data_IF_566715729033
#
_entry.id   IF_566715729033
#
_cell.length_a   1.000
_cell.length_b   1.000
_cell.length_c   1.000
_cell.angle_alpha   90.00
_cell.angle_beta   90.00
_cell.angle_gamma   90.00
#
_symmetry.space_group_name_H-M   'P 1'
#
loop_
_entity.id
_entity.type
_entity.pdbx_description
1 polymer ?
#
# COMPACT_ATOMS: atom_id res chain seq x y z
N UNK A 1 18.60 -1.02 -18.01
CA UNK A 1 17.36 -0.36 -17.27
C UNK A 1 16.43 0.20 -18.55
N UNK A 2 15.31 -0.26 -18.48
CA UNK A 2 14.44 0.49 -19.73
C UNK A 2 14.20 1.63 -18.86
N UNK A 3 14.77 2.84 -18.94
CA UNK A 3 14.39 3.76 -19.33
C UNK A 3 13.42 5.12 -20.02
N UNK A 4 12.47 4.39 -20.22
CA UNK A 4 11.35 4.61 -20.32
C UNK A 4 10.35 6.28 -19.91
N UNK A 5 10.56 7.48 -20.36
CA UNK A 5 9.83 8.35 -19.35
C UNK A 5 8.31 8.22 -19.46
N UNK A 6 8.13 7.66 -18.67
CA UNK A 6 6.82 7.51 -18.29
C UNK A 6 6.01 8.38 -17.63
N UNK A 7 5.19 8.92 -17.60
CA UNK A 7 4.65 9.99 -16.41
C UNK A 7 3.11 9.54 -15.94
N UNK A 8 2.63 9.28 -14.83
CA UNK A 8 1.18 9.64 -13.96
C UNK A 8 0.05 9.23 -15.28
N UNK A 9 -0.31 10.21 -16.45
CA UNK A 9 -0.99 9.34 -16.90
C UNK A 9 -1.11 8.55 -17.62
N UNK A 10 0.13 7.98 -18.08
CA UNK A 10 0.28 6.83 -18.62
C UNK A 10 -0.45 5.61 -17.68
N UNK A 11 -0.51 5.53 -16.48
CA UNK A 11 -1.92 4.85 -15.84
C UNK A 11 -3.32 4.84 -16.62
N UNK A 12 -3.57 5.31 -17.18
CA UNK A 12 -4.58 4.86 -17.90
C UNK A 12 -4.70 4.10 -19.51
N UNK A 13 -3.25 4.07 -19.30
CA UNK A 13 -2.99 2.77 -20.59
C UNK A 13 -3.21 1.11 -19.80
N UNK A 14 -3.23 1.13 -18.45
CA UNK A 14 -3.66 -0.13 -17.71
C UNK A 14 -5.13 -0.44 -18.50
N UNK A 15 -5.86 0.04 -18.56
CA UNK A 15 -7.04 -0.12 -19.28
C UNK A 15 -6.76 -0.56 -20.29
N UNK A 16 -6.32 -0.22 -20.80
CA UNK A 16 -6.06 -1.18 -22.88
C UNK A 16 -5.56 -2.52 -22.92
N UNK A 17 -6.44 -3.07 -23.66
CA UNK A 17 -6.37 -4.65 -23.53
C UNK A 17 -5.32 -5.13 -24.46
N UNK A 18 -4.37 -5.72 -23.59
CA UNK A 18 -3.27 -6.50 -24.56
C UNK A 18 -3.45 -6.89 -25.02
N UNK A 19 -2.64 -7.72 -26.64
CA UNK A 19 -2.75 -8.93 -27.07
C UNK A 19 -2.88 -9.91 -26.48
N UNK A 20 -3.66 -10.92 -27.27
CA UNK A 20 -3.90 -12.31 -26.91
C UNK A 20 -2.53 -13.04 -26.60
N UNK A 21 -1.43 -12.98 -27.22
CA UNK A 21 -0.02 -13.30 -27.51
C UNK A 21 0.28 -13.11 -26.12
N UNK A 22 0.30 -11.94 -25.92
CA UNK A 22 1.38 -11.16 -24.22
C UNK A 22 0.50 -11.98 -23.60
N UNK A 23 -0.65 -11.67 -23.25
CA UNK A 23 -1.76 -12.47 -22.27
C UNK A 23 -1.65 -13.40 -22.35
N UNK A 24 -1.16 -14.93 -22.91
CA UNK A 24 -0.70 -16.18 -22.93
C UNK A 24 0.24 -16.54 -22.45
N UNK A 25 1.58 -15.33 -22.88
CA UNK A 25 2.89 -15.22 -21.79
C UNK A 25 3.03 -14.89 -20.77
N UNK A 26 2.66 -14.02 -20.23
CA UNK A 26 2.16 -13.34 -19.12
C UNK A 26 1.58 -14.36 -17.54
N UNK A 27 0.36 -14.96 -18.53
CA UNK A 27 -0.42 -16.07 -17.42
C UNK A 27 0.48 -17.16 -17.45
N UNK A 28 1.06 -17.77 -18.29
CA UNK A 28 2.22 -18.52 -17.91
C UNK A 28 3.12 -18.27 -17.37
N UNK A 29 3.63 -17.06 -16.90
CA UNK A 29 5.19 -16.84 -16.22
C UNK A 29 6.21 -16.39 -16.92
N UNK A 30 5.98 -16.44 -18.51
CA UNK A 30 6.67 -16.50 -19.56
C UNK A 30 7.69 -15.19 -19.54
N UNK A 31 7.86 -14.18 -18.76
CA UNK A 31 7.84 -13.20 -18.51
C UNK A 31 9.51 -12.93 -19.90
N UNK A 32 10.53 -13.84 -19.94
CA UNK A 32 11.41 -13.35 -20.85
C UNK A 32 10.73 -13.32 -22.31
N UNK A 33 10.22 -14.22 -22.90
CA UNK A 33 9.25 -14.38 -23.97
C UNK A 33 8.46 -13.56 -24.30
N UNK A 34 7.57 -12.81 -23.11
CA UNK A 34 7.22 -11.91 -23.16
C UNK A 34 8.10 -10.50 -23.73
N UNK A 35 8.61 -10.01 -22.75
CA UNK A 35 9.80 -9.15 -23.04
C UNK A 35 10.25 -8.90 -24.85
N UNK A 36 10.45 -10.63 -25.08
CA UNK A 36 11.18 -10.89 -26.69
C UNK A 36 10.37 -10.05 -27.67
N UNK A 37 8.77 -10.86 -26.98
CA UNK A 37 7.17 -10.72 -28.18
C UNK A 37 7.24 -9.21 -28.35
N UNK A 38 7.28 -8.50 -27.36
CA UNK A 38 6.96 -6.87 -26.77
C UNK A 38 7.80 -5.89 -28.02
N UNK A 39 9.16 -6.56 -27.75
CA UNK A 39 10.33 -5.68 -28.63
C UNK A 39 10.15 -6.49 -29.91
N UNK A 40 9.41 -7.82 -30.71
CA UNK A 40 9.06 -8.13 -31.91
C UNK A 40 7.95 -7.27 -32.32
N UNK A 41 6.78 -6.61 -31.54
CA UNK A 41 5.86 -6.14 -31.45
C UNK A 41 6.14 -4.69 -32.11
N UNK A 42 6.97 -4.26 -31.02
CA UNK A 42 7.33 -2.66 -31.71
C UNK A 42 8.36 -2.22 -32.71
N UNK A 43 9.25 -3.70 -33.07
CA UNK A 43 9.62 -3.18 -34.65
C UNK A 43 9.19 -2.46 -35.74
N UNK A 44 9.58 -1.28 -36.17
CA UNK A 44 8.78 -0.66 -36.89
C UNK A 44 8.58 -1.19 -38.13
N UNK A 45 9.55 -2.79 -38.12
CA UNK A 45 9.52 -3.46 -39.88
C UNK A 45 8.39 -4.18 -39.52
N UNK A 46 7.30 -4.44 -38.15
CA UNK A 46 6.79 -5.41 -38.07
C UNK A 46 5.12 -5.05 -38.29
N UNK A 47 4.25 -6.53 -39.41
CA UNK A 47 3.03 -5.67 -39.41
C UNK A 47 2.00 -6.75 -38.69
N UNK A 48 1.07 -5.95 -38.73
CA UNK A 48 0.53 -4.76 -39.13
C UNK A 48 1.17 -3.59 -37.63
N UNK A 49 1.13 -2.71 -38.17
CA UNK A 49 1.78 -1.76 -37.01
C UNK A 49 0.45 -1.47 -36.30
N UNK A 50 0.29 -1.10 -34.61
CA UNK A 50 -0.27 -0.60 -34.08
C UNK A 50 -0.68 0.78 -33.92
N UNK A 51 -2.11 1.06 -33.38
CA UNK A 51 -2.07 2.81 -33.30
C UNK A 51 -1.23 2.97 -32.20
N UNK A 52 -1.09 4.48 -31.97
CA UNK A 52 -0.10 4.88 -30.83
C UNK A 52 -0.72 4.63 -29.71
N UNK A 53 -2.16 4.21 -29.56
CA UNK A 53 -2.15 4.11 -28.06
C UNK A 53 -1.88 2.52 -27.48
N UNK A 54 -2.10 1.98 -28.16
CA UNK A 54 -0.99 0.19 -28.11
C UNK A 54 0.18 0.21 -28.53
N UNK A 55 0.70 1.10 -28.98
CA UNK A 55 2.18 1.12 -28.67
C UNK A 55 2.70 1.57 -27.73
N UNK A 56 1.59 2.69 -26.79
CA UNK A 56 2.41 3.02 -25.44
C UNK A 56 1.64 2.08 -24.59
N UNK A 57 0.78 1.60 -24.67
CA UNK A 57 0.57 0.44 -23.78
C UNK A 57 1.51 -0.73 -23.69
N UNK A 58 2.31 -1.25 -25.27
CA UNK A 58 2.65 -2.12 -25.11
C UNK A 58 4.14 -1.79 -24.90
N UNK A 59 4.60 -0.59 -24.74
CA UNK A 59 5.80 -0.13 -23.85
C UNK A 59 5.54 0.29 -22.40
N UNK A 60 4.94 0.10 -21.84
CA UNK A 60 4.86 0.10 -20.29
C UNK A 60 4.62 -1.72 -19.94
N UNK A 61 3.69 -2.20 -20.62
CA UNK A 61 3.76 -3.74 -20.34
C UNK A 61 5.41 -4.13 -20.65
N UNK A 62 6.29 -3.52 -21.41
CA UNK A 62 7.69 -3.54 -21.50
C UNK A 62 8.15 -3.30 -19.82
N UNK A 63 8.27 -2.67 -19.73
CA UNK A 63 8.20 -1.79 -18.58
C UNK A 63 7.97 -2.52 -17.28
N UNK A 64 6.30 -2.91 -17.32
CA UNK A 64 5.98 -3.96 -16.03
C UNK A 64 6.48 -5.15 -16.08
N UNK A 65 6.87 -6.48 -17.16
CA UNK A 65 7.47 -7.31 -17.54
C UNK A 65 8.75 -7.79 -16.76
N UNK A 66 9.61 -6.38 -17.02
CA UNK A 66 10.89 -6.39 -16.56
C UNK A 66 10.64 -6.38 -15.11
N UNK A 67 10.22 -5.36 -14.79
CA UNK A 67 9.86 -4.58 -13.18
C UNK A 67 9.80 -5.80 -12.25
N UNK A 68 8.42 -6.99 -12.80
CA UNK A 68 8.53 -8.36 -12.08
C UNK A 68 9.79 -9.07 -12.06
N UNK A 69 10.21 -9.15 -13.50
CA UNK A 69 11.44 -10.55 -13.17
C UNK A 69 12.16 -9.73 -12.54
N UNK A 70 12.80 -8.64 -12.35
CA UNK A 70 13.95 -8.11 -11.09
C UNK A 70 13.23 -8.18 -9.67
N UNK A 71 12.06 -7.98 -9.65
CA UNK A 71 11.50 -8.31 -7.92
C UNK A 71 11.50 -9.06 -7.53
N UNK A 72 11.14 -10.64 -8.10
CA UNK A 72 10.98 -11.93 -8.08
C UNK A 72 12.30 -12.95 -8.98
N UNK A 73 13.28 -12.51 -8.19
CA UNK A 73 14.54 -12.91 -8.77
C UNK A 73 15.07 -14.22 -7.72
N UNK A 74 14.45 -14.08 -6.65
CA UNK A 74 15.22 -14.58 -5.93
C UNK A 74 14.73 -16.34 -6.14
N UNK A 75 15.68 -17.61 -5.87
CA UNK A 75 14.90 -19.10 -6.30
C UNK A 75 14.22 -19.48 -5.11
N UNK A 76 14.21 -20.75 -4.99
CA UNK A 76 13.34 -21.88 -3.76
C UNK A 76 15.09 -21.73 -3.30
N UNK A 77 16.16 -22.17 -4.09
CA UNK A 77 17.00 -22.88 -3.12
C UNK A 77 17.46 -21.23 -2.32
N UNK A 78 17.62 -20.66 -2.73
CA UNK A 78 18.50 -19.10 -2.41
C UNK A 78 17.57 -18.75 -0.92
N UNK A 79 16.11 -18.60 -1.16
CA UNK A 79 15.12 -18.58 0.20
C UNK A 79 15.39 -19.40 1.02
N UNK A 80 15.25 -21.03 0.79
CA UNK A 80 15.64 -21.37 2.13
C UNK A 80 17.35 -21.78 2.36
N UNK A 81 18.28 -20.91 2.15
CA UNK A 81 19.61 -20.65 2.10
C UNK A 81 19.23 -19.53 3.39
N UNK A 82 18.59 -18.45 3.12
CA UNK A 82 18.28 -17.16 3.81
C UNK A 82 18.02 -17.45 4.90
N UNK A 83 16.83 -18.35 5.08
CA UNK A 83 16.39 -18.12 6.07
C UNK A 83 16.96 -19.38 7.16
N UNK A 84 17.97 -20.75 6.61
CA UNK A 84 18.21 -21.64 7.23
C UNK A 84 19.61 -20.74 8.21
N UNK A 85 20.12 -19.79 7.46
CA UNK A 85 21.12 -18.95 8.27
C UNK A 85 20.74 -18.19 9.56
N UNK A 86 19.72 -18.56 9.67
CA UNK A 86 19.21 -17.80 11.15
C UNK A 86 18.21 -19.04 11.88
N UNK A 87 17.94 -20.16 11.11
CA UNK A 87 16.70 -21.35 11.59
C UNK A 87 17.76 -22.38 11.06
N UNK A 88 18.41 -23.24 11.85
CA UNK A 88 19.24 -24.30 11.66
C UNK A 88 18.52 -25.95 11.38
N UNK A 89 18.47 -26.07 9.70
CA UNK A 89 17.37 -27.59 9.63
C UNK A 89 16.10 -27.25 8.64
N UNK A 90 16.17 -25.37 8.76
CA UNK A 90 15.36 -25.00 8.11
C UNK A 90 15.03 -25.64 6.31
N UNK A 91 14.14 -26.00 5.81
CA UNK A 91 14.00 -27.36 4.13
C UNK A 91 13.12 -26.48 3.29
N UNK A 92 12.84 -27.24 2.45
CA UNK A 92 12.13 -27.14 1.85
C UNK A 92 10.37 -27.39 1.92
N UNK A 93 9.99 -28.48 3.03
CA UNK A 93 8.88 -28.61 3.50
C UNK A 93 8.53 -27.18 4.30
N UNK A 94 9.45 -27.10 4.69
CA UNK A 94 9.28 -25.82 6.23
C UNK A 94 8.84 -24.59 4.89
N UNK A 95 9.49 -24.03 3.81
CA UNK A 95 9.11 -23.20 2.80
C UNK A 95 7.74 -23.41 2.14
N UNK A 96 7.78 -24.69 2.00
CA UNK A 96 6.59 -24.73 1.65
C UNK A 96 5.19 -24.95 2.20
N UNK A 97 5.11 -24.68 3.53
CA UNK A 97 4.45 -24.32 4.55
C UNK A 97 4.53 -23.28 4.95
N UNK A 98 5.33 -22.43 4.51
CA UNK A 98 5.14 -20.90 4.65
C UNK A 98 4.51 -20.10 3.58
N UNK A 99 4.74 -21.15 2.09
CA UNK A 99 3.89 -20.75 1.22
C UNK A 99 2.21 -20.96 1.30
N UNK A 100 2.01 -22.00 2.13
CA UNK A 100 0.86 -22.13 2.01
C UNK A 100 0.07 -21.71 3.30
N UNK A 101 0.53 -21.20 4.07
CA UNK A 101 0.24 -20.13 5.10
C UNK A 101 -0.17 -18.63 4.27
N UNK A 102 0.28 -18.31 2.96
CA UNK A 102 0.12 -17.09 2.45
C UNK A 102 1.29 -15.93 2.84
N UNK A 103 2.27 -16.05 3.42
CA UNK A 103 3.23 -15.26 4.52
C UNK A 103 4.53 -14.91 3.24
N UNK A 104 4.49 -15.71 1.90
CA UNK A 104 5.56 -15.25 0.87
C UNK A 104 4.79 -14.53 -0.10
N UNK A 105 5.11 -13.76 -0.73
CA UNK A 105 4.80 -13.10 -2.00
C UNK A 105 5.66 -14.26 -3.17
N UNK A 106 5.63 -14.42 -4.22
CA UNK A 106 5.71 -15.31 -5.15
C UNK A 106 5.34 -15.34 -6.51
N UNK A 107 5.88 -15.83 -7.64
CA UNK A 107 5.19 -15.55 -8.63
C UNK A 107 5.76 -17.27 -9.16
N UNK A 108 4.57 -18.20 -9.78
CA UNK A 108 5.05 -19.28 -10.62
C UNK A 108 5.70 -18.84 -12.20
N UNK A 109 6.93 -19.02 -12.43
CA UNK A 109 7.17 -18.66 -13.52
C UNK A 109 7.41 -20.17 -14.28
N UNK A 110 8.18 -19.75 -15.63
CA UNK A 110 8.40 -20.89 -16.68
C UNK A 110 9.88 -21.72 -16.15
N UNK A 111 10.36 -21.12 -15.11
CA UNK A 111 11.95 -21.61 -14.61
C UNK A 111 11.46 -22.15 -13.36
N UNK A 112 9.82 -21.96 -13.06
CA UNK A 112 9.83 -22.72 -11.44
C UNK A 112 9.93 -21.18 -10.41
N UNK A 113 9.33 -21.50 -9.18
CA UNK A 113 9.01 -20.47 -8.66
C UNK A 113 10.00 -19.60 -8.52
N UNK A 114 9.86 -18.07 -7.94
CA UNK A 114 10.66 -17.02 -7.81
C UNK A 114 10.00 -16.60 -6.38
N UNK A 115 10.58 -15.86 -5.95
CA UNK A 115 10.10 -15.08 -4.72
C UNK A 115 10.55 -13.44 -4.70
N UNK A 116 9.60 -12.78 -4.31
CA UNK A 116 10.17 -11.22 -4.25
C UNK A 116 11.01 -10.87 -3.62
N UNK A 117 12.34 -9.95 -4.06
CA UNK A 117 13.11 -9.95 -3.54
C UNK A 117 13.38 -9.95 -1.73
N UNK A 118 12.13 -8.69 -1.36
CA UNK A 118 11.71 -8.83 0.13
C UNK A 118 11.22 -9.55 0.72
N UNK A 119 10.77 -10.87 0.30
CA UNK A 119 10.09 -11.95 0.96
C UNK A 119 11.02 -12.57 1.92
N UNK A 120 12.02 -12.68 1.82
CA UNK A 120 13.11 -13.01 3.02
C UNK A 120 12.86 -12.19 4.10
N UNK A 121 13.26 -10.92 3.69
CA UNK A 121 13.12 -9.85 5.32
C UNK A 121 11.57 -10.76 5.92
N UNK A 122 10.59 -10.42 5.10
CA UNK A 122 9.19 -10.35 5.28
C UNK A 122 9.07 -11.73 5.95
N UNK A 123 9.51 -12.82 6.30
CA UNK A 123 9.09 -13.90 6.43
C UNK A 123 9.94 -13.52 8.44
N UNK A 124 11.06 -13.55 8.26
CA UNK A 124 12.23 -13.42 9.24
C UNK A 124 12.01 -11.99 9.79
N UNK A 125 11.44 -11.75 9.61
CA UNK A 125 11.29 -9.35 10.14
C UNK A 125 9.85 -9.74 11.28
N UNK A 126 9.38 -11.33 11.25
CA UNK A 126 7.86 -11.16 12.31
C UNK A 126 6.57 -11.92 11.59
N UNK A 127 6.41 -11.99 10.48
CA UNK A 127 5.31 -12.70 9.67
C UNK A 127 4.67 -13.80 9.93
N UNK A 128 5.76 -14.70 10.05
CA UNK A 128 6.07 -15.75 10.25
C UNK A 128 6.34 -16.35 11.81
N UNK A 129 6.61 -15.55 12.76
CA UNK A 129 7.25 -15.27 13.56
C UNK A 129 6.70 -16.53 14.66
N UNK A 130 4.99 -17.12 14.82
CA UNK A 130 4.40 -18.15 15.38
C UNK A 130 5.28 -19.22 14.75
N UNK A 131 5.31 -19.47 13.36
CA UNK A 131 6.11 -20.46 12.83
C UNK A 131 7.36 -20.58 12.94
N UNK A 132 8.12 -19.70 12.96
CA UNK A 132 10.03 -20.15 13.00
C UNK A 132 10.07 -20.42 14.27
N UNK A 133 8.89 -19.78 15.12
CA UNK A 133 9.59 -20.25 16.85
C UNK A 133 9.09 -21.40 17.25
N UNK A 134 8.22 -21.99 16.83
CA UNK A 134 7.59 -23.37 16.82
C UNK A 134 8.61 -24.02 16.10
N UNK A 135 8.91 -23.91 14.95
CA UNK A 135 9.86 -24.75 14.17
C UNK A 135 11.26 -24.74 14.57
N UNK A 136 11.85 -23.50 16.07
CA UNK A 136 13.00 -23.58 16.41
C UNK A 136 12.53 -24.31 17.99
N UNK A 137 11.51 -24.38 18.52
CA UNK A 137 11.33 -25.11 19.41
C UNK A 137 9.92 -26.37 19.32
N UNK A 138 10.51 -27.45 18.82
CA UNK A 138 9.80 -28.74 18.38
C UNK A 138 9.12 -29.23 19.78
N UNK A 139 7.08 -29.37 19.98
CA UNK A 139 6.46 -29.77 20.69
C UNK A 139 6.35 -28.67 21.48
N UNK A 140 6.44 -27.26 21.28
CA UNK A 140 5.67 -26.52 22.19
C UNK A 140 5.06 -25.20 21.50
N UNK A 141 4.00 -24.49 22.06
CA UNK A 141 3.24 -24.00 21.44
C UNK A 141 3.59 -22.41 21.27
N UNK A 142 3.76 -21.46 20.72
CA UNK A 142 3.79 -20.10 20.22
C UNK A 142 2.75 -19.65 21.25
N UNK A 143 2.48 -19.14 22.15
CA UNK A 143 1.48 -18.03 22.95
C UNK A 143 2.10 -16.90 22.81
N UNK A 144 1.19 -15.53 21.88
CA UNK A 144 1.46 -14.50 21.54
C UNK A 144 0.98 -14.02 23.23
N UNK A 145 1.72 -12.68 23.81
CA UNK A 145 1.55 -12.33 24.69
C UNK A 145 0.24 -10.78 24.33
N UNK A 146 -0.64 -10.77 24.68
CA UNK A 146 -2.30 -10.22 24.23
C UNK A 146 -1.83 -9.17 25.95
N UNK A 147 -1.30 -7.83 25.59
CA UNK A 147 -1.53 -6.62 26.63
C UNK A 147 -2.85 -6.24 26.63
N UNK A 148 -3.79 -5.57 27.75
CA UNK A 148 -4.74 -4.07 27.54
C UNK A 148 -4.03 -3.70 26.84
N UNK A 149 -5.15 -2.96 25.77
CA UNK A 149 -5.30 -2.32 24.39
C UNK A 149 -5.25 -0.84 25.31
N UNK A 150 -4.45 0.05 25.51
CA UNK A 150 -4.58 1.49 26.50
C UNK A 150 -5.66 2.35 25.37
N UNK A 151 -5.24 2.20 24.43
CA UNK A 151 -6.17 3.29 23.10
C UNK A 151 -7.50 2.94 23.46
N UNK A 152 -7.92 1.57 22.89
CA UNK A 152 -9.78 1.32 23.46
C UNK A 152 -9.61 1.57 24.99
N UNK A 153 -9.58 1.40 25.95
CA UNK A 153 -9.70 1.76 27.24
C UNK A 153 -9.74 3.60 27.23
N UNK A 154 -8.79 3.92 26.85
CA UNK A 154 -8.72 5.60 26.73
C UNK A 154 -10.25 6.84 26.11
N UNK A 155 -10.19 5.90 24.63
CA UNK A 155 -11.11 6.50 23.73
C UNK A 155 -12.46 5.90 24.85
N UNK A 156 -13.11 4.96 25.11
CA UNK A 156 -14.10 4.32 25.93
C UNK A 156 -14.59 5.33 27.10
N UNK A 157 -13.25 5.67 28.01
CA UNK A 157 -13.61 6.28 28.97
C UNK A 157 -13.30 8.03 28.75
N UNK A 158 -13.32 8.23 27.82
CA UNK A 158 -12.96 9.90 27.64
C UNK A 158 -13.27 10.15 25.93
N UNK A 159 -14.50 9.63 25.40
CA UNK A 159 -14.72 9.41 24.48
C UNK A 159 -13.94 10.11 22.80
N UNK A 160 -12.17 9.69 23.27
CA UNK A 160 -11.28 10.61 21.72
C UNK A 160 -9.74 9.62 22.87
N UNK A 161 -8.95 9.91 21.95
CA UNK A 161 -7.43 9.87 22.38
C UNK A 161 -6.90 10.34 21.31
N UNK A 162 -5.47 11.55 22.18
CA UNK A 162 -4.91 12.10 20.79
C UNK A 162 -3.73 12.38 21.03
N UNK A 163 -2.72 12.88 20.20
CA UNK A 163 -1.43 12.82 20.45
C UNK A 163 -0.49 13.88 19.21
N UNK A 164 -0.08 14.94 19.97
CA UNK A 164 0.34 16.17 19.14
C UNK A 164 1.74 15.24 18.77
N UNK A 165 2.68 15.07 17.58
CA UNK A 165 3.20 15.14 16.88
C UNK A 165 4.41 15.83 15.99
N UNK A 166 5.85 15.90 16.76
CA UNK A 166 6.88 16.25 15.73
C UNK A 166 7.33 15.39 14.60
N UNK A 167 7.73 15.52 13.47
CA UNK A 167 7.94 14.12 12.30
C UNK A 167 9.11 15.49 12.13
N UNK A 168 10.64 14.66 11.28
CA UNK A 168 11.77 14.85 10.51
C UNK A 168 11.33 13.74 9.36
N UNK A 169 11.43 14.36 8.34
CA UNK A 169 11.58 13.85 7.31
C UNK A 169 12.68 13.95 6.05
N UNK A 170 13.59 13.35 5.44
CA UNK A 170 14.33 13.75 4.52
C UNK A 170 14.49 12.68 3.61
N UNK A 171 15.00 13.10 2.11
CA UNK A 171 15.06 12.68 0.97
C UNK A 171 16.13 13.22 -0.17
N UNK A 172 17.46 12.19 -0.04
CA UNK A 172 18.17 12.67 -1.48
C UNK A 172 18.55 11.38 -2.40
N UNK A 173 18.81 11.78 -3.52
CA UNK A 173 19.41 10.52 -4.38
C UNK A 173 20.79 9.69 -3.38
N UNK A 174 20.51 8.24 -4.02
CA UNK A 174 21.66 7.68 -2.83
C UNK A 174 23.27 7.74 -3.49
N UNK A 175 24.11 7.15 -3.02
CA UNK A 175 25.59 8.04 -4.17
C UNK A 175 26.18 7.14 -5.31
N UNK A 176 25.49 6.75 -5.92
CA UNK A 176 25.38 6.13 -7.27
C UNK A 176 24.61 7.31 -7.85
N UNK A 177 23.61 7.73 -7.77
CA UNK A 177 22.61 8.42 -8.62
C UNK A 177 22.52 9.85 -7.73
N UNK A 178 23.74 10.30 -7.40
CA UNK A 178 24.26 11.85 -7.27
C UNK A 178 24.53 12.41 -8.57
N UNK A 179 24.25 13.65 -8.75
CA UNK A 179 24.31 14.14 -10.03
C UNK A 179 24.83 15.81 -9.80
N UNK A 180 25.89 16.45 -9.37
CA UNK A 180 26.13 17.76 -8.76
C UNK A 180 25.81 18.37 -10.29
N UNK A 181 25.21 19.50 -9.43
CA UNK A 181 24.90 21.14 -10.32
C UNK A 181 23.49 20.71 -11.31
N UNK A 182 22.79 19.58 -11.23
CA UNK A 182 21.33 19.00 -11.95
C UNK A 182 20.49 19.72 -11.16
N UNK A 183 19.76 20.11 -11.69
CA UNK A 183 18.35 20.45 -10.84
C UNK A 183 17.48 19.67 -10.70
N UNK A 184 17.54 19.27 -9.02
CA UNK A 184 16.65 17.80 -8.41
C UNK A 184 15.32 18.86 -7.62
N UNK A 185 14.09 18.28 -7.86
CA UNK A 185 12.59 18.06 -7.59
C UNK A 185 12.12 17.17 -6.78
N UNK A 186 11.90 18.05 -5.46
CA UNK A 186 11.94 16.98 -4.69
C UNK A 186 10.29 17.37 -3.79
N UNK A 187 9.38 16.04 -3.59
CA UNK A 187 8.28 16.19 -2.78
C UNK A 187 8.44 15.42 -1.58
N UNK A 188 8.13 16.03 -0.55
CA UNK A 188 7.95 15.07 1.33
C UNK A 188 6.08 15.10 1.14
N UNK A 189 5.85 13.66 1.98
CA UNK A 189 4.73 13.70 2.31
C UNK A 189 4.54 14.92 3.99
N UNK A 190 3.59 15.53 3.67
CA UNK A 190 2.97 16.77 4.88
C UNK A 190 1.19 16.15 5.24
N UNK A 191 1.03 16.60 6.46
CA UNK A 191 0.06 16.28 6.74
C UNK A 191 -1.16 16.82 6.22
N UNK A 192 -2.03 16.19 5.77
CA UNK A 192 -3.38 16.45 5.28
C UNK A 192 -4.66 17.16 6.07
N UNK A 193 -5.51 18.51 5.70
CA UNK A 193 -6.13 18.87 7.37
C UNK A 193 -7.41 18.15 6.42
N UNK A 194 -7.75 17.15 7.91
CA UNK A 194 -9.12 16.17 7.41
C UNK A 194 -9.71 16.39 9.12
N UNK A 195 -10.61 15.22 9.22
CA UNK A 195 -11.58 14.94 10.37
C UNK A 195 -10.25 14.74 11.38
N UNK A 196 -9.46 14.01 11.62
CA UNK A 196 -8.61 13.60 12.06
C UNK A 196 -7.56 14.14 12.69
N UNK A 197 -7.11 15.22 11.85
CA UNK A 197 -6.04 15.60 11.77
C UNK A 197 -6.04 17.41 11.83
N UNK A 198 -5.70 18.18 13.20
CA UNK A 198 -5.20 19.05 13.70
C UNK A 198 -3.97 20.19 13.87
N UNK A 199 -3.84 20.99 14.18
CA UNK A 199 -2.83 22.16 14.78
C UNK A 199 -1.83 22.01 13.48
N UNK A 200 -1.55 21.67 12.06
CA UNK A 200 -0.64 20.98 11.67
C UNK A 200 0.24 22.54 11.22
N UNK A 201 1.40 22.39 11.11
CA UNK A 201 2.27 23.56 11.03
C UNK A 201 3.62 22.63 10.57
N UNK A 202 4.61 23.09 9.49
CA UNK A 202 5.80 23.40 9.14
C UNK A 202 6.98 23.89 9.56
N UNK A 203 7.31 23.58 10.31
CA UNK A 203 8.03 24.21 11.27
C UNK A 203 9.77 24.49 10.84
N UNK A 204 10.35 23.74 9.64
CA UNK A 204 11.20 23.76 8.80
C UNK A 204 11.35 23.30 7.48
N UNK A 205 12.05 24.00 6.83
CA UNK A 205 12.30 23.36 5.61
C UNK A 205 13.82 23.41 5.19
N UNK A 206 14.78 22.77 4.29
CA UNK A 206 15.73 22.62 4.58
C UNK A 206 16.27 23.95 2.59
N UNK A 207 14.76 24.57 2.49
CA UNK A 207 15.66 25.20 1.39
C UNK A 207 14.11 26.33 0.78
N UNK A 208 14.59 27.47 0.60
CA UNK A 208 14.04 28.65 0.91
C UNK A 208 12.77 28.88 0.10
N UNK A 209 12.84 27.99 -1.33
CA UNK A 209 12.12 28.32 -2.38
C UNK A 209 11.01 26.82 -2.22
N UNK A 210 10.27 26.91 -1.72
CA UNK A 210 9.36 25.83 -1.59
C UNK A 210 7.24 25.91 -1.45
N UNK A 211 6.98 25.16 -2.11
CA UNK A 211 5.53 24.91 -2.20
C UNK A 211 5.12 24.04 -1.43
N UNK A 212 3.83 24.07 -0.28
CA UNK A 212 2.70 23.45 0.09
C UNK A 212 2.01 22.97 -1.05
N UNK A 213 1.51 21.56 -1.62
CA UNK A 213 0.39 21.18 -2.00
C UNK A 213 -0.58 21.48 -1.11
N UNK A 214 -1.98 21.88 -1.85
CA UNK A 214 -2.75 21.63 -1.54
C UNK A 214 -3.97 20.13 -2.02
N UNK A 215 -3.63 19.36 -2.73
CA UNK A 215 -3.51 18.39 -3.47
C UNK A 215 -4.55 17.08 -2.62
N UNK A 216 -5.11 16.10 -3.11
CA UNK A 216 -5.55 14.98 -2.50
C UNK A 216 -4.43 14.05 -1.79
N UNK A 217 -2.76 14.04 -2.34
CA UNK A 217 -1.57 14.13 -2.04
C UNK A 217 -1.18 14.91 -1.33
N UNK A 218 -0.71 15.55 -0.42
CA UNK A 218 -0.17 16.91 0.21
C UNK A 218 1.30 16.50 0.44
N UNK A 219 2.08 17.72 -0.34
CA UNK A 219 3.55 17.70 0.28
C UNK A 219 4.25 19.02 0.09
N UNK A 220 5.23 18.82 0.67
CA UNK A 220 6.07 20.11 0.54
C UNK A 220 6.90 19.82 -0.63
N UNK A 221 7.32 20.68 -1.72
CA UNK A 221 8.06 20.53 -2.58
C UNK A 221 8.86 21.31 -2.70
N UNK A 222 9.89 21.14 -3.15
CA UNK A 222 11.22 22.31 -3.87
C UNK A 222 12.03 21.47 -4.97
N UNK A 223 12.57 22.80 -5.61
CA UNK A 223 13.39 22.34 -6.91
C UNK A 223 14.38 23.12 -6.56
N UNK A 224 15.68 22.78 -6.70
CA UNK A 224 16.99 23.40 -6.47
C UNK A 224 18.10 22.72 -7.24
N UNK A 225 19.25 23.16 -7.56
CA UNK A 225 20.80 22.58 -7.86
C UNK A 225 21.29 22.11 -7.04
N UNK A 226 21.29 20.52 -7.22
CA UNK A 226 21.66 19.42 -6.26
C UNK A 226 23.22 19.74 -5.97
N UNK A 227 23.71 19.89 -4.90
CA UNK A 227 25.48 19.90 -4.22
C UNK A 227 25.10 18.25 -3.69
N UNK A 228 26.01 17.60 -3.87
CA UNK A 228 26.73 16.22 -3.31
C UNK A 228 26.38 16.06 -1.60
N UNK A 229 25.77 14.98 -2.06
CA UNK A 229 25.02 14.50 0.02
C UNK A 229 24.02 15.31 -0.17
N UNK A 230 23.56 16.91 -0.27
CA UNK A 230 22.69 17.31 0.10
C UNK A 230 21.10 16.97 -0.14
N UNK A 231 20.31 17.16 1.31
CA UNK A 231 18.88 16.68 1.45
C UNK A 231 17.89 17.72 1.18
N UNK A 232 17.08 17.51 0.55
CA UNK A 232 16.01 17.71 0.72
C UNK A 232 14.98 17.11 1.98
N UNK A 233 14.96 18.35 3.12
CA UNK A 233 14.51 18.22 4.45
C UNK A 233 13.44 19.23 5.39
N UNK A 234 12.56 18.31 5.89
CA UNK A 234 11.23 19.44 6.54
C UNK A 234 11.10 18.69 8.01
N UNK A 235 11.15 19.52 8.74
CA UNK A 235 9.91 19.09 10.05
C UNK A 235 8.90 19.92 10.55
N UNK A 236 8.00 19.21 10.63
CA UNK A 236 6.37 19.26 10.78
C UNK A 236 5.66 18.80 12.15
N UNK A 237 5.15 19.70 12.44
CA UNK A 237 4.00 18.97 13.74
C UNK A 237 2.15 18.88 13.38
N UNK A 238 1.61 18.16 13.56
CA UNK A 238 0.05 18.35 13.41
C UNK A 238 -0.26 17.32 15.24
N UNK A 239 -1.38 17.61 15.04
CA UNK A 239 -1.98 16.55 16.32
C UNK A 239 -3.50 15.79 15.33
N UNK A 240 -3.16 13.95 15.96
CA UNK A 240 -4.13 13.66 15.64
C UNK A 240 -4.80 12.74 16.09
N UNK A 241 -6.08 12.92 15.92
CA UNK A 241 -7.13 12.76 16.90
C UNK A 241 -8.13 11.81 16.72
N UNK A 242 -8.66 10.49 17.56
CA UNK A 242 -9.31 9.14 17.30
C UNK A 242 -10.18 9.55 17.97
N UNK A 243 -11.57 9.72 17.20
CA UNK A 243 -12.46 9.75 18.42
C UNK A 243 -13.14 8.20 18.24
N UNK A 244 -14.03 7.74 19.53
CA UNK A 244 -14.36 6.74 19.75
C UNK A 244 -15.33 6.75 19.24
N UNK A 245 -16.41 5.44 18.32
CA UNK A 245 -17.56 6.01 17.55
C UNK A 245 -18.33 4.02 18.27
N UNK A 246 -19.19 4.25 19.20
CA UNK A 246 -19.99 2.98 19.55
C UNK A 246 -21.06 1.94 18.47
N UNK A 247 -20.41 1.28 17.76
CA UNK A 247 -21.14 0.96 16.45
C UNK A 247 -22.45 0.06 17.18
N UNK A 248 -23.52 0.13 16.54
CA UNK A 248 -24.84 -0.53 16.85
C UNK A 248 -25.52 -0.96 15.37
N UNK A 249 -25.51 -2.83 15.00
CA UNK A 249 -26.30 -2.99 13.58
C UNK A 249 -27.56 -2.29 13.59
N UNK A 250 -28.41 -2.27 14.89
CA UNK A 250 -29.85 -1.77 15.15
C UNK A 250 -29.96 -0.24 14.36
N UNK A 251 -28.86 0.19 14.80
CA UNK A 251 -28.73 2.47 14.41
C UNK A 251 -28.21 2.37 13.30
N UNK A 252 -28.06 1.52 12.44
CA UNK A 252 -27.29 2.01 11.54
C UNK A 252 -28.41 1.82 10.32
N UNK A 253 -27.97 2.93 9.15
CA UNK A 253 -28.90 3.59 8.33
C UNK A 253 -28.30 3.21 7.07
N UNK A 254 -28.77 2.87 5.68
CA UNK A 254 -28.29 3.06 4.68
C UNK A 254 -28.39 3.78 3.64
N UNK A 255 -28.64 5.22 4.57
CA UNK A 255 -28.86 6.60 3.88
C UNK A 255 -27.47 7.03 3.46
N UNK A 256 -27.46 6.97 1.97
CA UNK A 256 -25.95 7.40 1.16
C UNK A 256 -26.48 9.29 0.64
N UNK A 257 -25.31 9.70 1.22
CA UNK A 257 -25.67 11.22 0.92
C UNK A 257 -25.67 11.40 -0.68
N UNK A 258 -26.12 12.04 -1.51
CA UNK A 258 -25.94 11.93 -2.60
C UNK A 258 -23.91 12.80 -3.16
N UNK A 259 -23.57 13.43 -2.39
CA UNK A 259 -21.98 13.57 -2.29
C UNK A 259 -21.29 12.54 -2.60
N UNK A 260 -21.87 11.78 -1.67
CA UNK A 260 -20.60 10.04 -1.55
C UNK A 260 -20.79 9.24 -2.51
N UNK A 261 -21.42 9.51 -3.45
CA UNK A 261 -21.81 8.44 -4.56
C UNK A 261 -20.69 8.08 -5.46
N UNK A 262 -20.39 8.97 -5.57
CA UNK A 262 -18.52 9.32 -5.94
C UNK A 262 -17.83 8.23 -5.17
N UNK A 263 -17.84 7.38 -4.18
CA UNK A 263 -17.45 6.85 -3.44
C UNK A 263 -17.88 5.17 -3.51
N UNK A 264 -19.18 5.28 -4.17
CA UNK A 264 -19.39 3.64 -4.45
C UNK A 264 -19.45 3.36 -6.22
N UNK A 265 -18.93 4.12 -7.07
CA UNK A 265 -18.27 3.89 -8.16
C UNK A 265 -16.97 3.33 -8.40
N UNK A 266 -16.82 2.93 -9.49
CA UNK A 266 -15.11 1.89 -9.97
C UNK A 266 -14.43 3.15 -10.33
N UNK A 267 -12.86 2.77 -9.73
CA UNK A 267 -11.71 3.86 -10.28
C UNK A 267 -10.61 3.32 -11.05
N UNK A 268 -10.82 3.23 -12.06
CA UNK A 268 -9.73 3.15 -13.08
C UNK A 268 -7.73 2.74 -12.70
N UNK A 269 -7.05 2.43 -12.12
CA UNK A 269 -6.99 0.66 -13.51
C UNK A 269 -7.69 -0.22 -12.08
N UNK A 270 -7.66 0.04 -10.96
CA UNK A 270 -7.75 -0.85 -9.88
C UNK A 270 -9.16 -1.31 -9.07
N UNK A 271 -9.60 -0.16 -8.80
CA UNK A 271 -11.18 0.04 -8.27
C UNK A 271 -12.18 -0.47 -9.66
N UNK A 272 -12.24 -1.96 -10.04
CA UNK A 272 -13.30 -1.73 -10.87
C UNK A 272 -14.13 -3.93 -9.93
N UNK A 273 -14.91 -3.32 -10.79
CA UNK A 273 -16.19 -4.09 -10.29
C UNK A 273 -16.37 -6.03 -11.07
N UNK A 274 -14.78 -6.32 -11.26
CA UNK A 274 -15.34 -7.53 -12.35
C UNK A 274 -16.06 -8.43 -11.38
N UNK A 275 -16.16 -9.50 -12.33
CA UNK A 275 -17.64 -10.42 -12.32
C UNK A 275 -17.04 -11.40 -11.35
N UNK A 276 -15.78 -11.39 -10.73
CA UNK A 276 -15.44 -12.22 -9.57
C UNK A 276 -16.00 -11.60 -8.48
N UNK A 277 -15.10 -10.36 -8.11
CA UNK A 277 -15.42 -9.53 -7.21
C UNK A 277 -17.18 -9.27 -6.88
N UNK A 278 -17.44 -9.20 -8.02
CA UNK A 278 -19.15 -8.80 -8.12
C UNK A 278 -19.68 -10.12 -7.47
N UNK A 279 -19.24 -11.54 -7.76
CA UNK A 279 -19.63 -12.57 -7.29
C UNK A 279 -19.24 -13.00 -5.46
N UNK A 280 -18.53 -12.30 -5.73
CA UNK A 280 -17.51 -12.54 -4.19
C UNK A 280 -18.51 -11.45 -3.11
N UNK A 281 -18.73 -10.26 -3.19
CA UNK A 281 -19.58 -9.43 -2.86
C UNK A 281 -20.81 -9.95 -2.67
N UNK A 282 -21.40 -10.63 -3.21
CA UNK A 282 -22.54 -10.93 -3.89
C UNK A 282 -22.86 -12.31 -2.83
N UNK A 283 -21.82 -13.39 -2.52
CA UNK A 283 -21.67 -14.29 -1.91
C UNK A 283 -21.47 -13.55 0.07
N UNK A 284 -20.76 -12.78 0.05
CA UNK A 284 -20.43 -12.27 1.54
C UNK A 284 -22.04 -11.73 2.39
N UNK A 285 -22.58 -10.99 1.19
CA UNK A 285 -23.61 -10.45 1.74
C UNK A 285 -24.51 -11.17 1.95
N UNK A 286 -24.90 -12.38 1.36
CA UNK A 286 -25.70 -13.11 1.13
C UNK A 286 -27.40 -12.54 0.92
N UNK A 287 -28.29 -12.47 2.21
CA UNK A 287 -29.70 -11.94 2.06
C UNK A 287 -29.74 -10.36 2.98
N UNK A 288 -28.16 -10.19 3.70
CA UNK A 288 -28.25 -9.24 4.18
C UNK A 288 -28.23 -7.64 3.47
N UNK A 289 -28.66 -6.51 3.76
CA UNK A 289 -29.02 -5.22 3.84
C UNK A 289 -28.95 -3.92 4.42
N UNK A 290 -28.42 -4.79 5.70
CA UNK A 290 -27.47 -3.38 6.68
C UNK A 290 -26.56 -3.24 5.98
N UNK A 291 -26.16 -1.86 5.51
CA UNK A 291 -24.59 -1.20 5.06
C UNK A 291 -23.45 -2.02 6.45
N UNK A 292 -23.39 -1.41 7.97
CA UNK A 292 -23.02 -1.70 8.89
C UNK A 292 -22.52 -3.18 8.73
N UNK A 293 -23.54 -4.14 8.70
CA UNK A 293 -23.03 -5.34 8.93
C UNK A 293 -22.72 -6.20 7.26
N UNK A 294 -23.35 -5.70 6.48
CA UNK A 294 -22.01 -6.21 5.03
C UNK A 294 -20.85 -5.68 5.54
N UNK A 295 -20.42 -4.40 5.39
CA UNK A 295 -19.45 -3.89 6.07
C UNK A 295 -18.52 -4.84 6.87
N UNK A 296 -19.10 -5.14 7.83
CA UNK A 296 -18.69 -6.14 8.76
C UNK A 296 -18.32 -7.52 7.97
N UNK A 297 -18.71 -8.22 7.54
CA UNK A 297 -18.76 -9.71 6.96
C UNK A 297 -17.83 -8.89 5.84
N UNK A 298 -17.32 -8.34 5.15
CA UNK A 298 -15.81 -7.76 4.05
C UNK A 298 -14.68 -7.88 4.67
N UNK A 299 -15.03 -7.33 6.01
CA UNK A 299 -13.87 -7.02 7.18
C UNK A 299 -13.59 -8.11 7.77
N UNK A 300 -14.30 -8.86 7.72
CA UNK A 300 -14.10 -10.00 8.51
C UNK A 300 -13.59 -11.72 7.36
N UNK A 301 -13.79 -11.00 6.44
CA UNK A 301 -13.23 -11.78 4.93
C UNK A 301 -11.98 -11.72 4.86
N UNK A 302 -11.64 -10.33 5.03
CA UNK A 302 -10.08 -9.72 4.51
C UNK A 302 -9.36 -10.36 5.45
N UNK A 303 -10.10 -9.78 6.78
CA UNK A 303 -8.63 -10.00 8.23
C UNK A 303 -8.79 -11.98 8.60
N UNK A 304 -9.25 -12.40 7.93
CA UNK A 304 -9.43 -13.87 7.79
C UNK A 304 -8.34 -14.88 6.62
N UNK A 305 -9.04 -14.14 5.32
CA UNK A 305 -8.62 -15.07 4.30
C UNK A 305 -7.47 -14.02 3.74
N UNK A 306 -7.07 -12.86 3.87
CA UNK A 306 -6.07 -12.41 3.67
C UNK A 306 -4.60 -12.17 4.48
N UNK A 307 -3.34 -12.79 3.95
CA UNK A 307 -2.24 -13.02 4.13
C UNK A 307 -1.71 -11.93 4.61
N UNK A 308 -1.26 -11.13 5.57
CA UNK A 308 -0.06 -10.27 5.14
C UNK A 308 1.41 -10.30 4.93
N UNK A 309 1.72 -9.83 3.87
CA UNK A 309 2.64 -10.03 3.29
C UNK A 309 3.09 -8.73 2.42
N UNK A 310 4.75 -8.10 2.93
CA UNK A 310 5.25 -7.04 1.97
C UNK A 310 4.68 -7.80 0.18
N UNK A 311 4.67 -6.76 -0.21
CA UNK A 311 3.76 -6.80 -1.97
C UNK A 311 5.11 -6.09 -2.85
N UNK A 312 5.31 -6.13 -3.78
CA UNK A 312 5.70 -5.35 -5.15
C UNK A 312 5.14 -3.98 -5.30
N UNK A 313 5.82 -3.19 -6.20
CA UNK A 313 5.15 -1.89 -6.12
C UNK A 313 4.02 -2.27 -6.86
N UNK A 314 2.73 -0.86 -6.14
CA UNK A 314 0.96 -1.30 -6.81
C UNK A 314 1.13 -1.35 -8.37
N UNK A 315 1.56 -0.44 -9.02
CA UNK A 315 1.99 -0.02 -10.41
C UNK A 315 2.46 -1.11 -10.94
N UNK A 316 2.32 -2.80 -10.42
CA UNK A 316 3.10 -3.70 -11.38
C UNK A 316 1.79 -4.59 -11.12
N UNK A 317 0.55 -4.04 -10.61
CA UNK A 317 -0.43 -4.87 -10.54
C UNK A 317 -1.67 -4.73 -11.62
N UNK A 318 -2.02 -5.58 -12.17
CA UNK A 318 -3.29 -5.51 -13.00
C UNK A 318 -4.30 -4.89 -12.11
N UNK A 319 -4.09 -5.29 -11.03
CA UNK A 319 -5.60 -5.22 -10.41
C UNK A 319 -5.39 -5.97 -8.93
N UNK A 320 -5.33 -4.82 -8.10
CA UNK A 320 -4.63 -5.02 -6.87
C UNK A 320 -6.22 -5.61 -6.04
N UNK A 321 -7.35 -5.47 -5.86
CA UNK A 321 -8.44 -6.08 -5.51
C UNK A 321 -8.13 -7.74 -6.09
N UNK A 322 -8.31 -7.69 -7.16
CA UNK A 322 -8.59 -8.53 -7.68
C UNK A 322 -7.41 -9.94 -7.46
N UNK A 323 -5.97 -9.19 -7.22
CA UNK A 323 -4.81 -10.11 -6.58
C UNK A 323 -5.09 -10.64 -5.15
N UNK A 324 -5.17 -10.04 -4.40
CA UNK A 324 -5.96 -9.89 -2.92
C UNK A 324 -7.17 -10.76 -2.81
N UNK A 325 -8.41 -11.08 -3.47
CA UNK A 325 -9.18 -12.06 -3.47
C UNK A 325 -8.33 -13.57 -4.09
N UNK A 326 -7.60 -13.26 -5.08
CA UNK A 326 -7.44 -14.67 -5.65
C UNK A 326 -6.27 -15.66 -4.79
N UNK A 327 -5.06 -14.63 -4.54
CA UNK A 327 -3.96 -14.94 -3.75
C UNK A 327 -4.04 -14.83 -2.58
N UNK A 328 -5.06 -14.73 -1.86
CA UNK A 328 -5.05 -14.44 -0.87
C UNK A 328 -3.71 -13.48 0.58
N UNK A 329 -3.14 -12.77 -0.29
CA UNK A 329 -2.30 -12.09 0.53
C UNK A 329 -2.04 -10.80 0.01
N UNK A 330 -1.44 -9.92 0.61
CA UNK A 330 -1.07 -8.27 0.59
C UNK A 330 -0.83 -7.52 1.61
N UNK A 331 -0.22 -6.53 1.57
CA UNK A 331 0.16 -5.71 2.73
C UNK A 331 -1.38 -5.04 2.92
N UNK A 332 -0.80 -3.77 3.61
CA UNK A 332 -2.02 -2.92 4.43
C UNK A 332 -2.68 -2.08 3.21
N UNK A 333 -2.57 -1.82 2.33
CA UNK A 333 -3.02 -1.11 1.06
C UNK A 333 -3.38 -2.21 0.14
N UNK A 334 -2.80 -3.37 -0.12
CA UNK A 334 -3.55 -4.32 -0.81
C UNK A 334 -5.24 -4.93 -0.14
N UNK A 335 -4.62 -4.84 0.94
CA UNK A 335 -6.11 -5.38 2.01
C UNK A 335 -7.37 -4.48 2.17
N UNK A 336 -6.71 -3.07 2.26
CA UNK A 336 -7.65 -2.02 2.24
C UNK A 336 -8.32 -1.74 0.81
N UNK A 337 -7.55 -1.77 -0.12
CA UNK A 337 -8.29 -1.54 -1.59
C UNK A 337 -9.60 -2.94 -1.55
N UNK A 338 -9.14 -4.01 -1.43
CA UNK A 338 -9.97 -4.89 -1.80
C UNK A 338 -11.65 -4.59 -0.50
N UNK A 339 -10.90 -4.72 0.72
CA UNK A 339 -12.03 -3.90 1.40
C UNK A 339 -13.35 -2.70 0.71
N UNK A 340 -12.46 -1.69 0.35
CA UNK A 340 -13.10 -0.62 -0.16
C UNK A 340 -13.60 -0.92 -1.63
N UNK A 341 -13.38 -1.61 -2.49
CA UNK A 341 -14.17 -2.37 -3.50
C UNK A 341 -15.08 -3.30 -3.36
N UNK A 342 -14.73 -4.24 -2.42
CA UNK A 342 -16.16 -4.97 -2.40
C UNK A 342 -17.49 -3.76 -1.50
N UNK A 343 -17.21 -2.89 -0.58
CA UNK A 343 -17.73 -1.84 -0.14
C UNK A 343 -18.52 -1.14 -1.11
N UNK A 344 -17.78 -0.70 -2.25
CA UNK A 344 -18.55 0.20 -3.73
C UNK A 344 -19.16 -0.77 -4.16
N UNK A 345 -19.04 -1.62 -4.52
CA UNK A 345 -19.83 -2.78 -5.01
C UNK A 345 -21.30 -3.43 -4.27
N UNK A 346 -21.16 -2.95 -3.01
CA UNK A 346 -22.63 -3.25 -2.27
C UNK A 346 -23.17 -1.84 -2.19
N UNK A 347 -22.95 -0.74 -2.73
CA UNK A 347 -23.06 0.51 -2.59
C UNK A 347 -23.12 1.25 -1.20
N UNK A 348 -21.92 0.69 -0.08
CA UNK A 348 -21.75 0.95 0.86
C UNK A 348 -20.16 2.51 -0.05
N UNK A 349 -20.71 3.55 0.05
CA UNK A 349 -19.63 4.72 0.13
C UNK A 349 -18.31 4.17 1.17
N UNK A 350 -16.81 4.49 0.22
CA UNK A 350 -15.57 3.44 0.86
C UNK A 350 -14.61 4.21 0.21
N UNK A 351 -13.87 4.60 0.86
CA UNK A 351 -12.21 5.52 0.79
C UNK A 351 -11.38 4.93 0.83
N UNK A 352 -9.78 5.17 0.37
CA UNK A 352 -8.47 4.94 0.61
C UNK A 352 -7.90 5.91 1.59
N UNK A 353 -7.06 5.98 2.65
CA UNK A 353 -6.38 7.10 3.25
C UNK A 353 -5.14 6.13 3.95
N UNK A 354 -3.94 7.01 3.14
CA UNK A 354 -3.16 6.51 3.34
C UNK A 354 -1.72 7.66 4.13
N UNK A 355 -0.63 7.34 4.74
CA UNK A 355 0.35 7.59 4.98
C UNK A 355 1.02 7.38 6.35
N UNK A 356 1.51 7.33 7.08
CA UNK A 356 2.43 6.45 8.17
C UNK A 356 1.49 6.33 9.66
N UNK A 357 1.98 4.87 9.96
CA UNK A 357 1.80 4.50 11.33
C UNK A 357 2.64 6.06 12.27
N UNK A 358 2.95 6.36 12.77
CA UNK A 358 3.06 6.88 13.57
C UNK A 358 2.75 6.98 15.14
N UNK A 359 3.58 6.39 16.01
CA UNK A 359 4.07 5.97 17.35
C UNK A 359 4.78 6.99 18.00
N UNK A 360 4.96 6.79 19.19
CA UNK A 360 6.08 7.93 19.69
C UNK A 360 7.43 7.59 19.94
N UNK A 361 7.48 5.89 18.95
CA UNK A 361 9.08 5.60 18.90
C UNK A 361 9.27 5.61 17.51
N UNK A 362 8.58 5.38 16.80
CA UNK A 362 8.80 5.30 15.34
C UNK A 362 7.47 5.68 14.26
N UNK A 363 7.65 5.88 12.82
CA UNK A 363 6.96 6.52 11.49
C UNK A 363 7.75 5.09 10.97
N UNK A 364 6.11 4.83 10.19
CA UNK A 364 6.38 3.61 9.43
C UNK A 364 5.04 3.56 8.18
N UNK A 365 5.50 3.40 7.22
CA UNK A 365 4.26 3.62 5.93
C UNK A 365 3.59 2.43 6.50
N UNK A 366 2.34 2.74 6.27
CA UNK A 366 0.88 2.25 6.56
C UNK A 366 -0.50 2.78 5.81
N UNK A 367 -1.36 1.99 5.16
CA UNK A 367 -2.87 2.63 4.49
C UNK A 367 -3.81 1.77 4.93
N UNK A 368 -5.21 2.27 5.03
CA UNK A 368 -6.27 2.06 5.65
C UNK A 368 -7.37 2.40 4.72
N UNK A 369 -8.58 1.93 5.08
CA UNK A 369 -9.76 2.49 4.38
C UNK A 369 -10.57 3.33 5.56
N UNK A 370 -11.66 3.71 4.90
CA UNK A 370 -12.98 4.48 5.60
C UNK A 370 -13.75 4.30 4.53
N UNK A 371 -14.95 4.17 5.62
CA UNK A 371 -16.33 3.66 4.62
C UNK A 371 -16.89 4.29 5.68
N UNK A 372 -18.49 4.62 4.86
CA UNK A 372 -19.67 5.54 5.08
C UNK A 372 -21.07 4.58 5.84
N UNK A 373 -21.35 5.19 6.69
CA UNK A 373 -22.68 4.38 7.22
C UNK A 373 -23.30 5.52 8.72
N UNK A 374 -24.36 6.02 8.19
CA UNK A 374 -25.19 7.21 9.09
C UNK A 374 -25.74 5.72 10.25
N UNK A 375 -25.88 6.75 11.51
CA UNK A 375 -25.23 8.28 11.78
C UNK A 375 -24.29 8.43 12.19
N UNK A 376 -23.04 7.62 11.75
CA UNK A 376 -21.76 7.80 12.51
C UNK A 376 -20.86 8.38 11.33
N UNK A 377 -21.38 8.34 10.53
CA UNK A 377 -20.55 9.31 9.54
C UNK A 377 -19.21 8.11 8.73
N UNK A 378 -18.12 8.96 8.42
CA UNK A 378 -16.87 8.09 7.68
C UNK A 378 -16.54 7.37 8.98
N UNK A 379 -16.34 5.97 8.76
CA UNK A 379 -15.60 4.88 9.62
C UNK A 379 -13.81 4.58 9.11
N UNK A 380 -13.65 3.60 10.50
CA UNK A 380 -12.14 3.86 9.73
C UNK A 380 -12.41 1.56 9.83
N UNK A 381 -11.42 1.41 8.72
CA UNK A 381 -11.12 0.06 8.35
C UNK A 381 -9.96 -0.62 8.54
N UNK A 382 -8.88 -0.54 9.68
CA UNK A 382 -7.43 -1.07 9.07
C UNK A 382 -7.58 -2.86 9.09
N UNK A 383 -7.34 -2.99 8.13
CA UNK A 383 -8.03 -4.86 7.98
C UNK A 383 -6.54 -5.30 7.96
N UNK A 384 -5.37 -4.71 7.99
CA UNK A 384 -3.94 -5.48 8.33
C UNK A 384 -3.72 -5.36 9.71
N UNK A 385 -3.82 -4.25 10.58
CA UNK A 385 -4.08 -4.27 11.90
C UNK A 385 -4.80 -5.46 12.67
N UNK A 386 -6.24 -5.50 12.33
CA UNK A 386 -7.38 -5.93 12.26
C UNK A 386 -6.77 -7.45 12.12
N UNK A 387 -6.21 -8.16 11.00
CA UNK A 387 -6.16 -9.49 10.80
C UNK A 387 -4.99 -9.75 11.92
N UNK A 388 -3.93 -9.12 11.80
CA UNK A 388 -2.90 -9.21 12.99
C UNK A 388 -3.84 -9.56 14.23
N UNK A 389 -4.60 -8.47 14.63
CA UNK A 389 -5.11 -8.87 16.34
C UNK A 389 -6.00 -10.22 16.24
N UNK A 390 -6.42 -10.57 15.35
CA UNK A 390 -7.24 -11.49 15.31
C UNK A 390 -6.57 -13.12 15.30
N UNK A 391 -4.80 -13.06 14.28
CA UNK A 391 -4.14 -14.03 14.25
C UNK A 391 -3.86 -14.17 15.50
N UNK A 392 -3.41 -13.21 16.44
CA UNK A 392 -3.04 -13.01 17.63
C UNK A 392 -3.97 -13.66 18.77
N UNK A 393 -5.18 -13.87 18.19
CA UNK A 393 -6.52 -13.60 19.19
C UNK A 393 -6.69 -12.76 20.11
N UNK A 394 -6.10 -11.44 19.85
CA UNK A 394 -6.75 -10.30 20.14
C UNK A 394 -8.30 -9.34 19.83
N UNK A 395 -9.29 -10.30 20.09
CA UNK A 395 -10.74 -10.04 19.57
C UNK A 395 -11.25 -8.82 19.89
N UNK A 396 -10.48 -8.51 20.92
CA UNK A 396 -11.42 -6.51 21.39
C UNK A 396 -10.60 -5.94 20.06
N UNK A 397 -8.79 -5.70 19.99
CA UNK A 397 -8.50 -5.35 19.26
C UNK A 397 -8.95 -5.54 17.71
N UNK A 398 -9.41 -6.55 16.98
CA UNK A 398 -10.08 -6.81 15.89
C UNK A 398 -10.83 -6.52 15.60
N UNK A 399 -12.00 -6.39 17.08
CA UNK A 399 -13.37 -5.87 16.71
C UNK A 399 -13.34 -4.11 16.79
N UNK A 400 -12.66 -3.88 17.42
CA UNK A 400 -12.02 -2.29 17.67
C UNK A 400 -11.65 -1.33 16.04
N UNK A 401 -10.64 -2.53 15.72
CA UNK A 401 -10.38 -1.74 14.47
C UNK A 401 -11.16 -1.75 13.23
N UNK A 402 -12.42 -2.22 13.47
CA UNK A 402 -13.40 -2.16 12.67
C UNK A 402 -14.71 -0.50 13.20
N UNK A 403 -14.89 0.21 12.52
CA UNK A 403 -14.98 1.47 12.58
C UNK A 403 -13.94 2.51 13.32
N UNK A 404 -13.22 2.16 14.71
CA UNK A 404 -12.24 2.92 15.34
C UNK A 404 -10.92 2.69 14.78
N UNK A 405 -9.99 3.92 15.09
CA UNK A 405 -8.57 3.52 15.23
C UNK A 405 -7.86 4.19 16.57
N UNK A 406 -6.68 3.83 16.07
CA UNK A 406 -5.69 4.69 17.19
C UNK A 406 -5.51 6.29 16.62
N UNK A 407 -4.68 7.15 17.49
CA UNK A 407 -4.40 8.41 17.20
C UNK A 407 -2.86 8.37 16.24
N UNK A 408 -2.10 7.22 16.21
CA UNK A 408 -0.76 7.28 15.85
C UNK A 408 -0.56 6.65 14.43
N UNK A 409 -1.71 7.92 13.94
CA UNK A 409 -1.73 7.95 12.12
C UNK A 409 -0.85 9.66 11.94
N UNK A 410 0.23 9.84 11.02
CA UNK A 410 0.23 10.82 9.92
C UNK A 410 -0.39 10.54 8.36
N UNK A 411 -1.77 11.32 8.38
CA UNK A 411 -2.34 11.11 7.22
C UNK A 411 -2.34 11.77 6.10
N UNK A 412 -1.59 11.52 5.21
CA UNK A 412 -0.44 12.23 4.53
C UNK A 412 -1.27 12.25 2.87
N UNK A 413 -2.78 11.55 3.10
CA UNK A 413 -3.03 11.15 1.19
C UNK A 413 -5.19 10.81 2.06
N UNK A 414 -5.87 11.05 0.93
CA UNK A 414 -7.12 10.95 1.37
C UNK A 414 -7.74 10.45 -0.06
N UNK A 415 -6.91 10.32 -0.97
CA UNK A 415 -7.20 10.16 -2.13
C UNK A 415 -6.36 9.03 -2.45
N UNK A 416 -6.96 7.56 -3.54
CA UNK A 416 -6.52 6.85 -4.21
C UNK A 416 -5.78 7.11 -5.30
N UNK A 417 -4.52 7.42 -5.37
CA UNK A 417 -4.29 7.57 -6.83
C UNK A 417 -4.37 8.92 -7.18
N UNK A 418 -3.91 9.46 -7.16
CA UNK A 418 -3.14 11.17 -7.35
C UNK A 418 -2.06 11.82 -8.23
N UNK A 419 -2.25 12.85 -8.81
CA UNK A 419 -0.64 13.39 -9.31
C UNK A 419 -0.20 14.33 -8.22
N UNK A 420 1.13 14.71 -8.32
CA UNK A 420 1.70 15.62 -7.61
C UNK A 420 1.72 16.50 -7.72
N UNK A 421 1.53 17.27 -7.03
CA UNK A 421 1.60 19.03 -7.14
C UNK A 421 2.92 19.69 -6.24
N UNK A 422 3.43 20.28 -7.28
CA UNK A 422 3.71 20.55 -8.81
C UNK A 422 3.92 19.34 -9.21
N UNK A 423 3.54 18.56 -10.62
CA UNK A 423 3.37 17.77 -11.71
C UNK A 423 4.46 16.81 -11.27
N UNK A 424 4.89 16.07 -11.61
CA UNK A 424 6.13 15.08 -11.76
C UNK A 424 6.31 14.86 -13.19
N UNK A 425 7.72 15.25 -13.79
CA UNK A 425 8.23 14.44 -15.08
C UNK A 425 8.26 13.32 -15.54
N UNK A 426 8.25 12.62 -14.70
CA UNK A 426 8.02 10.59 -14.33
C UNK A 426 6.81 10.17 -13.52
N UNK A 427 6.87 9.00 -13.87
CA UNK A 427 5.70 8.54 -12.95
C UNK A 427 5.75 8.48 -11.72
N UNK A 428 4.96 8.69 -10.92
CA UNK A 428 5.73 8.46 -9.57
C UNK A 428 5.54 7.08 -9.37
N UNK A 429 6.40 7.12 -7.95
CA UNK A 429 6.78 5.76 -7.50
C UNK A 429 5.83 5.07 -6.83
N UNK A 430 4.76 6.02 -6.42
CA UNK A 430 3.93 5.37 -5.53
C UNK A 430 2.73 6.38 -5.88
N UNK A 431 1.73 6.03 -6.99
CA UNK A 431 1.32 7.20 -7.57
C UNK A 431 -0.14 6.94 -6.60
N UNK A 432 -0.39 5.58 -5.53
CA UNK A 432 -1.53 5.32 -5.06
C UNK A 432 -1.42 5.78 -3.88
N UNK A 433 -0.53 5.98 -2.72
CA UNK A 433 -0.12 6.68 -1.72
C UNK A 433 0.83 7.80 -1.53
N UNK A 434 1.12 8.61 -0.39
CA UNK A 434 1.95 9.11 0.18
C UNK A 434 2.91 9.35 1.24
N UNK A 435 3.84 8.10 1.44
CA UNK A 435 4.57 7.74 2.66
C UNK A 435 6.09 7.89 2.84
N UNK A 436 6.78 8.22 1.81
CA UNK A 436 8.40 7.78 1.98
C UNK A 436 8.61 9.15 1.14
N UNK A 437 8.20 10.03 0.27
CA UNK A 437 8.91 11.21 -0.79
C UNK A 437 9.18 10.61 -2.03
N UNK A 438 9.28 11.46 -3.21
CA UNK A 438 9.86 10.95 -4.20
C UNK A 438 10.64 11.91 -4.57
N UNK A 439 11.36 12.03 -5.08
CA UNK A 439 12.73 12.66 -6.35
C UNK A 439 12.90 12.76 -7.77
N UNK A 440 13.04 13.58 -8.89
CA UNK A 440 13.62 13.67 -9.52
C UNK A 440 14.29 14.85 -10.51
N UNK A 441 15.60 13.90 -11.00
CA UNK A 441 16.21 15.55 -11.81
C UNK A 441 14.94 15.47 -13.23
N UNK A 442 15.53 16.49 -13.95
CA UNK A 442 14.70 17.38 -14.96
C UNK A 442 14.88 16.18 -16.58
N UNK A 443 15.71 15.26 -16.23
CA UNK A 443 16.27 14.72 -16.96
C UNK A 443 16.31 13.20 -16.60
N UNK A 444 16.23 12.71 -15.58
CA UNK A 444 16.27 11.49 -14.91
C UNK A 444 15.55 10.63 -14.14
N UNK A 445 14.43 9.87 -14.24
CA UNK A 445 13.76 9.12 -13.50
C UNK A 445 14.47 8.15 -12.29
N UNK A 446 14.31 8.47 -10.89
CA UNK A 446 14.95 7.81 -9.51
C UNK A 446 13.88 6.90 -9.40
N UNK A 447 13.98 6.01 -9.01
CA UNK A 447 12.99 4.82 -8.19
C UNK A 447 13.71 4.66 -6.68
N UNK A 448 12.63 4.00 -5.87
CA UNK A 448 12.90 3.38 -4.19
C UNK A 448 14.43 2.94 -4.19
N UNK A 449 15.01 2.35 -5.36
CA UNK A 449 16.13 1.53 -4.97
C UNK A 449 17.20 2.77 -5.61
N UNK A 450 17.37 3.77 -5.85
CA UNK A 450 17.72 4.85 -6.42
C UNK A 450 18.33 6.29 -5.50
N UNK A 451 17.44 5.95 -4.02
CA UNK A 451 17.46 7.18 -2.95
C UNK A 451 17.58 6.87 -1.88
N UNK A 452 17.82 7.77 -1.31
CA UNK A 452 18.14 7.44 0.78
C UNK A 452 16.74 8.09 1.14
N UNK A 453 16.37 8.24 2.25
CA UNK A 453 15.04 8.60 2.54
C UNK A 453 14.71 8.34 3.84
N UNK A 454 14.36 9.17 5.08
CA UNK A 454 14.39 9.06 6.49
C UNK A 454 12.91 9.54 6.87
N UNK A 455 12.35 9.30 8.00
CA UNK A 455 11.43 9.13 8.33
C UNK A 455 11.51 9.13 10.05
N UNK A 456 11.37 9.97 10.91
CA UNK A 456 11.27 10.13 12.31
C UNK A 456 10.76 10.80 13.46
N UNK A 457 10.26 10.49 14.45
CA UNK A 457 9.69 11.34 15.77
C UNK A 457 11.16 12.28 16.05
N UNK A 458 10.28 13.43 16.46
CA UNK A 458 11.46 14.44 16.85
C UNK A 458 10.94 14.67 18.55
N UNK A 459 9.50 14.81 18.43
CA UNK A 459 8.83 14.52 19.84
C UNK A 459 7.35 13.74 19.44
N UNK A 460 6.90 13.67 20.75
CA UNK A 460 5.47 12.61 20.67
C UNK A 460 5.11 13.16 22.39
N UNK A 461 3.84 13.58 22.22
CA UNK A 461 2.86 13.69 23.38
C UNK A 461 1.50 13.37 23.71
N UNK A 462 0.97 13.03 24.53
CA UNK A 462 -0.57 12.70 24.69
C UNK A 462 -1.21 14.27 24.78
N UNK A 463 -2.14 14.64 23.92
CA UNK A 463 -2.79 15.96 24.39
C UNK A 463 -4.29 15.57 25.36
N UNK A 464 -4.52 16.02 26.07
CA UNK A 464 -5.35 15.73 27.12
C UNK A 464 -6.70 16.33 27.17
#
# INVERSE_FOLDING_TARGET
MIHEPFNYDDIKLMSVELPDSLKSLRYAGRYKEELDEIERLLDPNTFPKFDPIMEARLKLERYFAWGLMNDYRTTEEEMIALIAEKHPGFGKENLTDIINTGHADYLLTAEGLRFHKDAGANILGGRCAKYLWEFDHPGETYTPSIGENENIRIQKETGFHAYNFTVNMWIKPDAAHEREGKILRAWLPFPCECEEQSDIKLLSVSHPNYIVSNAGTRTVYAEFPYHKGEKFEITFSFTNTARYKELSFDAARNDVPPQLRVFTEEYEPHIIFTPYLKKLAAYLMGSETNHLKIARRFYDYVTNHVKYSFMREYRLFDNIPMYAAVNGRGDCGVMALLFVTLCRIAGIPARWQSGNACNPSRVASHDWAKFYVEPWGWLHADCSYGGSALRNGDLESWNWLFGNFDPFRFIACEAFQTEAEPKKKFMRLDPYDNQTGEIEYEDEWLTFSDIDAYKGIVEAHRVL
#
